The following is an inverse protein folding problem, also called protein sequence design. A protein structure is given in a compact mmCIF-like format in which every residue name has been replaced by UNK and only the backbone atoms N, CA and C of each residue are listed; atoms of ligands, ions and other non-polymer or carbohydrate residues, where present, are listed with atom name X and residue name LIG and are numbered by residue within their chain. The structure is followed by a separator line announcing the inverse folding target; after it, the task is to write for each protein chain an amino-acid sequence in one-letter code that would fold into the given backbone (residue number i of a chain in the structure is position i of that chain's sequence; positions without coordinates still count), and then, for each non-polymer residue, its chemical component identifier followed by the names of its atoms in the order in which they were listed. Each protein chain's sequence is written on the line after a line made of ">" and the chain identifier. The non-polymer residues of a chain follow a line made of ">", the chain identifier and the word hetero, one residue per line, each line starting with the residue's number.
data_IF_798335151597
#
_entry.id   IF_798335151597
#
_cell.length_a   1.000
_cell.length_b   1.000
_cell.length_c   1.000
_cell.angle_alpha   90.00
_cell.angle_beta   90.00
_cell.angle_gamma   90.00
#
_symmetry.space_group_name_H-M   'P 1'
#
loop_
_entity.id
_entity.type
_entity.pdbx_description
1 polymer ?
#
# COMPACT_ATOMS: atom_id res chain seq x y z
N UNK A 1 1.09 -9.21 27.04
CA UNK A 1 0.92 -8.50 27.87
C UNK A 1 1.83 -7.34 27.72
N UNK A 2 1.09 -6.02 27.27
CA UNK A 2 1.63 -4.74 27.70
C UNK A 2 1.87 -4.35 28.71
N UNK A 3 3.21 -3.83 29.69
CA UNK A 3 2.41 -3.29 31.07
C UNK A 3 3.50 -1.84 31.16
N UNK A 4 2.68 -0.65 31.27
CA UNK A 4 3.53 0.45 32.39
C UNK A 4 3.00 0.68 33.33
N UNK A 5 4.08 0.91 34.22
CA UNK A 5 3.89 1.55 35.32
C UNK A 5 4.36 2.66 36.04
N UNK A 6 3.31 3.45 36.27
CA UNK A 6 3.65 5.08 36.72
C UNK A 6 2.97 5.17 37.78
N UNK A 7 3.56 5.78 39.34
CA UNK A 7 2.82 6.94 40.26
C UNK A 7 2.32 5.50 41.32
N UNK A 8 2.63 3.83 41.10
CA UNK A 8 1.65 3.31 41.75
C UNK A 8 0.66 2.36 41.29
N UNK A 9 0.13 3.34 39.82
CA UNK A 9 -0.51 2.54 38.92
C UNK A 9 -0.09 1.29 38.20
N UNK A 10 -0.73 0.41 37.50
CA UNK A 10 -0.01 -0.34 36.48
C UNK A 10 -1.49 -0.41 35.22
N UNK A 11 -1.64 -0.72 34.12
CA UNK A 11 -2.35 -0.19 32.97
C UNK A 11 -1.53 -1.28 32.34
N UNK A 12 -2.57 -2.40 31.53
CA UNK A 12 -2.11 -3.35 30.87
C UNK A 12 -3.11 -4.01 29.63
N UNK A 13 -2.49 -4.21 28.62
CA UNK A 13 -3.80 -5.12 27.63
C UNK A 13 -3.62 -6.13 27.65
N UNK A 14 -4.43 -6.52 27.89
CA UNK A 14 -4.73 -8.31 27.03
C UNK A 14 -6.16 -8.65 25.95
N UNK A 15 -5.40 -9.31 24.86
CA UNK A 15 -6.03 -9.25 23.76
C UNK A 15 -6.82 -10.63 23.95
N UNK A 16 -8.33 -11.03 23.11
CA UNK A 16 -8.85 -12.38 23.30
C UNK A 16 -8.21 -12.95 22.17
N UNK A 17 -7.99 -12.93 21.16
CA UNK A 17 -7.29 -13.23 20.04
C UNK A 17 -5.65 -13.40 20.55
N UNK A 18 -5.17 -14.10 21.37
CA UNK A 18 -3.78 -14.40 20.89
C UNK A 18 -3.50 -15.48 20.34
N UNK A 19 -2.89 -15.36 19.30
CA UNK A 19 -1.23 -15.67 18.91
C UNK A 19 -0.45 -13.71 18.03
N UNK A 20 0.73 -14.24 18.09
CA UNK A 20 1.93 -13.25 17.37
C UNK A 20 1.00 -13.95 16.02
N UNK A 21 0.89 -13.61 14.91
CA UNK A 21 0.75 -13.49 13.90
C UNK A 21 -0.89 -13.70 12.89
N UNK A 22 -1.80 -13.23 14.19
CA UNK A 22 -3.27 -12.70 13.51
C UNK A 22 -3.54 -11.41 12.76
N UNK A 23 -3.63 -11.63 11.59
CA UNK A 23 -3.69 -10.85 10.97
C UNK A 23 -5.13 -10.13 11.03
N UNK A 24 -5.63 -8.76 11.49
CA UNK A 24 -6.93 -8.21 11.55
C UNK A 24 -7.03 -7.60 9.67
N UNK A 25 -8.53 -8.03 9.63
CA UNK A 25 -9.06 -7.58 8.71
C UNK A 25 -9.99 -6.08 8.53
N UNK A 26 -9.86 -5.26 8.02
CA UNK A 26 -10.77 -3.87 7.72
C UNK A 26 -12.08 -4.02 8.45
N UNK A 27 -12.88 -5.31 8.42
CA UNK A 27 -13.64 -5.72 8.69
C UNK A 27 -13.71 -6.60 10.24
N UNK A 28 -12.60 -6.85 10.97
CA UNK A 28 -12.24 -7.58 12.07
C UNK A 28 -12.75 -7.02 13.43
N UNK A 29 -13.15 -7.51 14.63
CA UNK A 29 -13.14 -6.48 15.52
C UNK A 29 -12.23 -7.23 16.60
N UNK A 30 -11.74 -5.99 17.15
CA UNK A 30 -10.96 -6.29 18.02
C UNK A 30 -11.36 -6.23 19.23
N UNK A 31 -11.11 -7.23 19.92
CA UNK A 31 -11.47 -7.57 21.46
C UNK A 31 -10.56 -7.94 22.75
N UNK A 32 -10.64 -7.36 23.42
CA UNK A 32 -9.99 -8.02 24.91
C UNK A 32 -10.45 -7.06 26.08
N UNK A 33 -9.18 -6.68 26.58
CA UNK A 33 -9.75 -6.51 28.42
C UNK A 33 -8.30 -5.81 28.87
N UNK A 34 -9.09 -4.35 29.57
CA UNK A 34 -7.69 -3.58 29.78
C UNK A 34 -7.88 -3.64 31.35
N UNK A 35 -6.62 -3.91 31.58
CA UNK A 35 -6.51 -4.18 33.39
C UNK A 35 -5.51 -3.27 34.00
N UNK A 36 -5.95 -3.04 35.28
CA UNK A 36 -6.14 -1.38 35.30
C UNK A 36 -5.76 -2.10 37.45
N UNK A 37 -4.28 -1.61 37.71
CA UNK A 37 -4.44 -2.36 39.05
C UNK A 37 -3.39 -1.27 40.08
N UNK A 38 -4.43 -0.56 40.81
CA UNK A 38 -3.69 0.76 41.79
C UNK A 38 -3.65 0.18 42.85
N UNK A 39 -2.16 0.41 43.41
CA UNK A 39 -1.18 0.02 44.90
C UNK A 39 -1.98 0.91 45.89
N UNK A 40 -2.02 0.39 47.03
CA UNK A 40 -1.93 1.34 48.19
C UNK A 40 -1.27 2.42 48.61
N UNK A 41 -1.60 3.08 48.95
CA UNK A 41 -0.77 4.62 49.37
C UNK A 41 -1.04 5.80 47.76
N UNK A 42 -1.78 5.04 46.46
CA UNK A 42 -2.36 6.06 45.36
C UNK A 42 -3.15 6.32 45.52
N UNK A 43 -4.08 6.42 46.58
CA UNK A 43 -5.30 6.78 46.64
C UNK A 43 -6.17 8.43 46.49
N UNK A 44 -4.91 8.91 46.89
CA UNK A 44 -5.56 10.70 46.23
C UNK A 44 -5.80 11.19 45.17
N UNK A 45 -5.53 9.99 44.25
CA UNK A 45 -5.14 10.62 42.50
C UNK A 45 -7.11 10.42 42.12
N UNK A 46 -7.20 11.46 41.95
CA UNK A 46 -8.62 10.88 41.11
C UNK A 46 -8.68 10.65 39.59
N UNK A 47 -9.20 9.97 39.09
CA UNK A 47 -9.15 9.42 37.70
C UNK A 47 -10.34 9.46 37.16
N UNK A 48 -11.04 10.32 36.06
CA UNK A 48 -11.97 10.71 35.00
C UNK A 48 -12.27 9.85 34.18
N UNK A 49 -11.44 9.00 33.43
CA UNK A 49 -11.51 8.24 32.43
C UNK A 49 -10.66 6.96 32.12
N UNK A 50 -11.03 6.18 32.01
CA UNK A 50 -10.04 4.58 31.18
C UNK A 50 -10.61 4.36 29.84
N UNK A 51 -9.89 4.69 28.70
CA UNK A 51 -10.06 4.44 27.61
C UNK A 51 -9.44 3.62 26.84
N UNK A 52 -9.71 3.24 25.56
CA UNK A 52 -8.90 1.89 24.78
C UNK A 52 -9.05 2.56 23.34
N UNK A 53 -8.13 2.80 22.25
CA UNK A 53 -8.07 3.29 21.16
C UNK A 53 -7.68 2.45 20.47
N UNK A 54 -7.78 2.13 18.85
CA UNK A 54 -6.92 1.43 18.19
C UNK A 54 -6.43 2.86 17.13
N UNK A 55 -5.24 3.29 16.66
CA UNK A 55 -4.66 3.77 16.38
C UNK A 55 -3.93 3.29 15.13
N UNK A 56 -4.10 4.30 13.59
CA UNK A 56 -3.32 3.89 12.87
C UNK A 56 -2.41 4.83 12.52
N UNK A 57 -1.34 4.59 12.36
CA UNK A 57 -0.01 5.85 11.89
C UNK A 57 0.58 5.44 11.10
N UNK A 58 1.04 6.51 10.18
CA UNK A 58 1.93 6.40 8.98
C UNK A 58 3.26 7.09 9.68
N UNK A 59 4.94 6.78 8.93
CA UNK A 59 5.79 7.42 9.41
C UNK A 59 7.00 7.22 7.89
N UNK A 60 6.90 8.27 7.11
CA UNK A 60 7.43 8.25 6.09
C UNK A 60 9.11 8.76 6.06
N UNK A 61 9.86 8.18 5.98
CA UNK A 61 11.49 9.13 6.07
C UNK A 61 12.75 8.41 4.94
N UNK A 62 13.09 9.17 4.95
CA UNK A 62 14.06 9.02 3.20
C UNK A 62 14.98 10.23 3.18
N UNK A 63 16.28 10.12 2.68
CA UNK A 63 17.34 11.32 2.25
C UNK A 63 17.53 10.94 0.91
N UNK A 64 17.32 12.62 0.08
CA UNK A 64 17.57 12.89 -1.21
C UNK A 64 19.49 13.33 -1.41
N UNK A 65 20.09 12.93 -1.86
CA UNK A 65 21.27 13.66 -1.94
C UNK A 65 21.55 14.83 -2.84
N UNK A 66 22.48 15.89 -2.16
CA UNK A 66 22.05 16.91 -2.72
C UNK A 66 23.50 16.93 -4.00
N UNK A 67 23.13 17.21 -5.19
CA UNK A 67 24.06 17.59 -6.24
C UNK A 67 25.19 18.81 -5.93
N UNK A 68 26.49 18.24 -5.44
CA UNK A 68 27.71 18.97 -5.32
C UNK A 68 28.95 18.54 -4.27
N UNK A 69 28.51 17.18 -3.92
CA UNK A 69 29.30 16.46 -3.18
C UNK A 69 29.29 16.67 -2.14
N UNK A 70 28.47 17.65 -1.11
CA UNK A 70 28.83 17.74 0.21
C UNK A 70 28.38 16.27 0.77
N UNK A 71 28.10 15.95 1.66
CA UNK A 71 27.94 14.51 2.54
C UNK A 71 26.59 14.92 2.87
N UNK A 72 26.02 15.68 3.14
CA UNK A 72 24.96 16.05 3.60
C UNK A 72 23.53 16.20 2.36
N UNK A 73 22.70 15.08 2.84
CA UNK A 73 21.30 14.80 1.66
C UNK A 73 20.94 15.37 3.07
N UNK A 74 19.39 16.09 1.81
CA UNK A 74 17.98 16.41 1.97
C UNK A 74 17.21 15.76 2.79
N UNK A 75 16.81 15.80 4.06
CA UNK A 75 15.94 14.43 5.05
C UNK A 75 14.33 15.02 4.49
N UNK A 76 13.64 14.41 4.42
CA UNK A 76 12.12 14.54 4.38
C UNK A 76 12.05 13.47 5.39
N UNK A 77 10.53 13.76 6.47
CA UNK A 77 9.93 13.71 7.10
C UNK A 77 8.35 13.58 7.09
N UNK A 78 7.62 12.68 7.16
CA UNK A 78 5.96 12.78 7.60
C UNK A 78 5.40 12.04 8.47
N UNK A 79 4.75 12.37 9.70
CA UNK A 79 4.28 11.53 10.49
C UNK A 79 3.11 11.75 11.00
N UNK A 80 1.92 10.79 10.30
CA UNK A 80 0.41 11.23 11.06
C UNK A 80 -0.46 10.08 11.41
N UNK A 81 -1.34 10.03 12.33
CA UNK A 81 -2.44 9.43 12.27
C UNK A 81 -3.17 9.26 11.85
N UNK A 82 -3.79 8.55 10.37
CA UNK A 82 -4.80 8.39 9.41
C UNK A 82 -6.20 7.59 10.03
N UNK A 83 -5.63 6.77 10.78
CA UNK A 83 -6.63 6.10 11.98
C UNK A 83 -6.96 6.22 13.03
N UNK A 84 -8.15 6.48 14.11
CA UNK A 84 -8.31 6.55 15.16
C UNK A 84 -9.58 6.41 15.65
N UNK A 85 -9.50 5.28 16.49
CA UNK A 85 -10.90 4.63 16.86
C UNK A 85 -10.91 4.84 18.65
N UNK A 86 -11.90 5.32 19.37
CA UNK A 86 -12.31 5.36 20.68
C UNK A 86 -13.29 5.07 21.44
N UNK A 87 -12.63 4.23 22.20
CA UNK A 87 -13.93 3.37 23.32
C UNK A 87 -13.87 3.89 24.78
N UNK A 88 -14.68 4.42 25.22
CA UNK A 88 -14.46 5.13 26.44
C UNK A 88 -15.20 3.47 27.58
N UNK A 89 -14.51 3.10 28.28
CA UNK A 89 -14.61 1.69 29.00
C UNK A 89 -15.22 2.46 30.40
N UNK A 90 -14.65 3.31 30.54
CA UNK A 90 -15.10 4.15 32.40
C UNK A 90 -15.00 5.25 32.30
N UNK A 91 -15.75 6.01 32.88
CA UNK A 91 -16.15 7.27 33.06
C UNK A 91 -16.53 7.70 34.48
N UNK A 92 -16.26 8.76 35.36
CA UNK A 92 -16.50 8.86 36.41
C UNK A 92 -18.06 9.50 36.66
N UNK A 93 -18.85 9.51 37.06
CA UNK A 93 -20.24 9.60 37.42
C UNK A 93 -20.93 8.80 36.66
N UNK A 94 -20.61 8.19 35.07
CA UNK A 94 -21.10 7.24 34.43
C UNK A 94 -21.41 5.86 35.23
N UNK A 95 -20.25 5.73 35.54
CA UNK A 95 -20.40 4.23 35.48
C UNK A 95 -20.64 3.60 36.90
N UNK A 96 -20.94 2.55 37.39
CA UNK A 96 -21.38 1.92 38.62
C UNK A 96 -20.22 1.86 39.56
N UNK A 97 -19.14 1.30 38.90
CA UNK A 97 -17.73 0.31 39.49
C UNK A 97 -17.30 2.10 39.92
N UNK A 98 -16.89 2.31 41.24
CA UNK A 98 -15.51 3.45 41.73
C UNK A 98 -14.22 2.54 41.35
N UNK A 99 -13.65 3.39 40.92
CA UNK A 99 -12.03 3.24 40.81
C UNK A 99 -11.24 4.50 41.98
N UNK A 100 -11.54 4.17 43.03
CA UNK A 100 -11.10 4.65 43.89
C UNK A 100 -10.29 4.77 44.59
N UNK A 101 -10.38 3.03 45.12
CA UNK A 101 -10.18 2.54 46.22
C UNK A 101 -8.68 1.73 45.39
N UNK A 102 -8.09 1.22 46.46
CA UNK A 102 -6.67 0.19 45.71
C UNK A 102 -7.31 -0.97 45.31
N UNK A 103 -6.58 -1.48 44.29
CA UNK A 103 -7.46 -2.87 43.55
C UNK A 103 -7.11 -3.05 42.56
N UNK A 104 -7.53 -4.01 42.09
CA UNK A 104 -7.20 -4.65 40.63
C UNK A 104 -8.76 -4.77 39.98
N UNK A 105 -8.84 -3.70 38.63
CA UNK A 105 -10.03 -3.53 37.63
C UNK A 105 -9.88 -4.07 36.55
N UNK A 106 -10.51 -4.81 35.91
CA UNK A 106 -10.81 -5.49 34.09
C UNK A 106 -11.81 -4.53 33.40
N UNK A 107 -11.89 -4.28 32.62
CA UNK A 107 -12.36 -3.47 31.34
C UNK A 107 -12.34 -4.19 30.15
N UNK A 108 -13.62 -5.10 30.24
CA UNK A 108 -13.92 -6.02 28.93
C UNK A 108 -13.89 -5.08 27.70
N UNK A 109 -13.20 -4.91 26.37
CA UNK A 109 -13.23 -3.69 25.51
C UNK A 109 -13.86 -4.55 23.74
N UNK A 110 -14.52 -4.23 22.74
CA UNK A 110 -14.59 -4.73 21.60
C UNK A 110 -14.92 -3.65 20.92
N UNK A 111 -14.06 -3.38 19.81
CA UNK A 111 -13.99 -2.45 18.37
C UNK A 111 -13.54 -2.98 17.55
N UNK A 112 -15.02 -2.45 16.38
CA UNK A 112 -14.75 -2.97 15.26
C UNK A 112 -13.93 -1.62 14.38
N UNK A 113 -12.90 -2.33 14.07
CA UNK A 113 -12.05 -1.70 12.64
C UNK A 113 -12.93 -0.65 11.53
N UNK A 114 -13.75 -1.34 11.77
CA UNK A 114 -14.73 -0.65 10.34
C UNK A 114 -15.00 0.89 11.27
N UNK A 115 -14.33 1.87 10.24
CA UNK A 115 -14.86 3.26 10.37
C UNK A 115 -15.82 4.21 9.70
N UNK A 116 -15.59 3.58 8.39
CA UNK A 116 -16.58 4.28 7.40
C UNK A 116 -17.38 3.16 6.09
N UNK A 117 -18.29 3.25 5.54
CA UNK A 117 -18.40 2.21 4.18
C UNK A 117 -17.46 2.68 3.21
N UNK A 118 -16.86 1.83 2.85
CA UNK A 118 -15.80 2.19 1.78
C UNK A 118 -14.14 2.53 1.85
N UNK A 119 -14.09 3.27 3.28
CA UNK A 119 -12.91 3.48 4.06
C UNK A 119 -12.08 1.93 4.06
N UNK A 120 -11.13 1.47 3.09
CA UNK A 120 -10.46 0.36 3.53
C UNK A 120 -9.18 0.82 4.45
N UNK A 121 -9.15 0.36 5.37
CA UNK A 121 -7.44 0.51 5.99
C UNK A 121 -6.32 -0.45 5.31
N UNK A 122 -5.30 0.52 4.79
CA UNK A 122 -4.04 -0.31 4.17
C UNK A 122 -3.62 -1.42 4.82
N UNK A 123 -2.92 -2.08 4.27
CA UNK A 123 -1.97 -2.91 5.20
C UNK A 123 -0.86 -2.46 5.80
N UNK A 124 -0.21 -3.39 7.29
CA UNK A 124 0.38 -3.14 7.47
C UNK A 124 1.68 -2.96 6.90
N UNK A 125 2.92 -2.10 7.01
CA UNK A 125 3.85 -2.12 5.96
C UNK A 125 5.34 -1.59 6.69
N UNK A 126 6.46 -2.22 6.82
CA UNK A 126 7.87 -1.82 7.01
C UNK A 126 8.34 -1.75 6.18
N UNK A 127 8.90 -0.84 5.60
CA UNK A 127 9.93 -0.49 4.08
C UNK A 127 10.93 -0.01 4.34
N UNK A 128 11.79 0.39 3.08
CA UNK A 128 13.07 1.54 3.95
C UNK A 128 12.50 2.74 4.33
N UNK A 129 11.56 3.33 3.42
CA UNK A 129 11.26 4.74 3.22
C UNK A 129 9.88 4.85 4.07
N UNK A 130 8.78 4.18 4.42
CA UNK A 130 7.80 4.27 5.24
C UNK A 130 7.67 3.16 6.13
N UNK A 131 6.58 3.07 6.96
CA UNK A 131 6.00 2.38 7.87
C UNK A 131 4.46 2.86 8.31
N UNK A 132 3.63 1.47 7.87
CA UNK A 132 2.20 1.84 8.50
C UNK A 132 2.18 0.97 9.83
N UNK A 133 1.86 1.64 10.84
CA UNK A 133 1.45 0.75 12.47
C UNK A 133 0.14 0.83 12.78
N UNK A 134 -0.21 0.37 13.20
CA UNK A 134 -1.73 -0.20 14.21
C UNK A 134 -1.43 -0.52 15.30
N UNK A 135 -1.75 0.11 16.10
CA UNK A 135 -1.66 -0.04 17.81
C UNK A 135 -2.88 0.07 18.79
N UNK A 136 -3.06 -0.69 19.38
CA UNK A 136 -4.35 -0.24 20.54
C UNK A 136 -3.51 0.21 21.81
N UNK A 137 -3.96 1.36 22.22
CA UNK A 137 -3.57 1.72 23.24
C UNK A 137 -4.51 1.98 24.25
N UNK A 138 -4.14 1.76 25.66
CA UNK A 138 -4.97 1.93 27.01
C UNK A 138 -5.33 3.75 27.32
N UNK A 139 -5.28 4.19 28.23
CA UNK A 139 -5.47 5.73 28.44
C UNK A 139 -6.19 5.66 29.81
N UNK A 140 -5.64 5.72 31.03
CA UNK A 140 -5.65 6.50 32.04
C UNK A 140 -5.53 8.29 32.56
N UNK A 141 -7.27 8.50 32.52
CA UNK A 141 -7.38 10.45 31.93
C UNK A 141 -7.20 10.53 33.66
N UNK A 142 -6.67 11.47 34.82
CA UNK A 142 -6.60 12.11 35.49
C UNK A 142 -7.74 13.46 35.51
N UNK A 143 -8.61 13.86 36.83
CA UNK A 143 -9.44 14.49 36.80
C UNK A 143 -8.70 16.35 36.90
N UNK A 144 -7.70 16.47 36.52
CA UNK A 144 -6.91 17.61 37.26
C UNK A 144 -7.20 18.91 36.19
N UNK A 145 -7.05 19.69 36.59
CA UNK A 145 -7.51 20.82 35.59
C UNK A 145 -6.89 20.86 33.79
N UNK A 146 -6.00 20.02 33.36
CA UNK A 146 -5.48 19.72 32.62
C UNK A 146 -5.73 18.34 32.02
N UNK A 147 -6.34 17.95 31.24
CA UNK A 147 -6.69 16.54 30.94
C UNK A 147 -5.19 15.46 30.88
N UNK A 148 -4.52 15.49 31.77
CA UNK A 148 -2.92 14.81 32.15
C UNK A 148 -3.65 13.16 32.14
N UNK A 149 -2.75 12.49 31.06
CA UNK A 149 -2.46 11.32 31.10
C UNK A 149 -1.55 10.16 32.18
N UNK A 150 -2.50 9.70 32.24
CA UNK A 150 -1.58 9.35 34.38
C UNK A 150 -0.97 8.14 34.01
N UNK A 151 -1.54 7.21 32.97
CA UNK A 151 -0.66 5.80 32.18
C UNK A 151 -1.62 5.93 31.11
N UNK A 152 -0.41 5.09 30.09
CA UNK A 152 -0.91 4.61 28.78
C UNK A 152 -0.03 3.37 28.37
N UNK A 153 -0.29 2.75 27.57
CA UNK A 153 -0.18 0.97 27.60
C UNK A 153 -0.24 0.62 26.26
N UNK A 154 0.70 0.28 25.10
CA UNK A 154 0.03 0.21 23.95
C UNK A 154 0.58 -1.35 23.24
N UNK A 155 -0.04 -2.05 22.60
CA UNK A 155 -0.26 -3.32 22.05
C UNK A 155 -0.16 -3.23 20.35
N UNK A 156 0.98 -3.27 19.87
CA UNK A 156 0.89 -3.63 17.82
C UNK A 156 0.03 -4.97 17.71
N UNK A 157 -0.15 -4.38 16.96
CA UNK A 157 -1.41 -5.12 15.92
C UNK A 157 -0.99 -5.30 14.25
N UNK A 158 -1.38 -6.32 13.53
CA UNK A 158 -0.80 -6.46 12.28
C UNK A 158 -2.69 -6.87 11.51
N UNK A 159 -2.26 -5.77 10.16
CA UNK A 159 -3.54 -5.73 9.45
C UNK A 159 -3.29 -6.45 7.84
N UNK A 160 -3.68 -6.55 7.67
CA UNK A 160 -4.24 -7.02 6.28
C UNK A 160 -5.27 -6.67 5.66
N UNK A 161 -4.79 -5.73 4.42
CA UNK A 161 -6.02 -5.13 3.65
C UNK A 161 -6.51 -6.46 2.81
N UNK A 162 -8.21 -6.17 2.25
CA UNK A 162 -8.53 -6.36 1.17
C UNK A 162 -8.20 -5.87 -0.08
N UNK A 163 -8.05 -6.45 -1.20
CA UNK A 163 -7.50 -6.27 -2.53
C UNK A 163 -8.58 -7.05 -3.57
N UNK A 164 -9.68 -7.07 -3.82
CA UNK A 164 -10.65 -7.44 -4.80
C UNK A 164 -10.24 -7.28 -5.89
N UNK A 165 -9.65 -8.29 -6.80
CA UNK A 165 -9.27 -8.11 -7.99
C UNK A 165 -10.26 -8.98 -9.31
N UNK A 166 -11.92 -9.13 -8.49
CA UNK A 166 -12.87 -9.42 -9.59
C UNK A 166 -13.85 -8.30 -9.95
N UNK A 167 -13.03 -7.03 -9.90
CA UNK A 167 -13.36 -5.76 -10.82
C UNK A 167 -13.20 -5.96 -12.12
N UNK A 168 -14.49 -5.44 -12.48
CA UNK A 168 -14.50 -5.33 -13.99
C UNK A 168 -13.59 -4.75 -14.96
N UNK A 169 -12.84 -3.67 -14.65
CA UNK A 169 -12.23 -2.68 -15.11
C UNK A 169 -10.41 -3.94 -14.20
N UNK A 170 -10.50 -4.77 -13.90
CA UNK A 170 -9.14 -5.74 -13.62
C UNK A 170 -9.16 -6.59 -14.39
N UNK A 171 -10.60 -7.50 -15.17
CA UNK A 171 -10.59 -8.56 -15.49
C UNK A 171 -10.26 -8.29 -17.33
N UNK A 172 -10.28 -7.25 -17.58
CA UNK A 172 -9.55 -6.87 -19.04
C UNK A 172 -8.20 -7.23 -19.20
N UNK A 173 -8.39 -7.06 -20.71
CA UNK A 173 -6.75 -7.76 -21.42
C UNK A 173 -6.40 -6.17 -21.82
N UNK A 174 -4.75 -6.07 -21.34
CA UNK A 174 -4.17 -5.17 -21.64
C UNK A 174 -3.41 -5.31 -22.39
N UNK A 175 -2.91 -4.55 -23.44
CA UNK A 175 -2.01 -4.79 -24.76
C UNK A 175 -1.38 -3.35 -24.87
N UNK A 176 -0.27 -3.17 -25.06
CA UNK A 176 0.74 -1.60 -24.98
C UNK A 176 1.73 -1.91 -26.23
N UNK A 177 2.50 -1.24 -26.91
CA UNK A 177 2.70 -1.41 -28.00
C UNK A 177 4.20 -0.06 -27.95
N UNK A 178 5.15 -0.83 -29.01
CA UNK A 178 6.12 0.68 -28.99
C UNK A 178 6.79 0.33 -30.04
N UNK A 179 7.26 1.31 -30.62
CA UNK A 179 7.84 1.39 -32.53
C UNK A 179 9.17 1.95 -31.98
N UNK A 180 10.25 0.98 -32.56
CA UNK A 180 11.57 2.10 -32.57
C UNK A 180 11.87 1.80 -34.14
N UNK A 181 12.65 3.20 -34.47
CA UNK A 181 13.32 3.51 -35.48
C UNK A 181 14.72 3.36 -35.13
N UNK A 182 15.54 2.34 -35.99
CA UNK A 182 16.87 2.66 -36.47
C UNK A 182 17.58 3.39 -37.71
N UNK A 183 18.26 3.90 -37.69
CA UNK A 183 19.11 4.48 -38.45
C UNK A 183 18.36 6.30 -39.30
N UNK A 184 19.43 7.07 -39.54
CA UNK A 184 19.07 8.20 -40.14
C UNK A 184 18.41 8.03 -41.46
N UNK A 185 18.28 7.20 -42.67
CA UNK A 185 17.88 6.84 -44.00
C UNK A 185 16.79 5.94 -44.10
N UNK A 186 16.35 5.04 -43.46
CA UNK A 186 15.06 4.03 -43.67
C UNK A 186 14.16 4.13 -42.88
N UNK A 187 12.75 4.85 -43.12
CA UNK A 187 11.55 5.15 -42.35
C UNK A 187 10.99 3.26 -42.06
N UNK A 188 11.89 2.41 -41.32
CA UNK A 188 11.81 1.09 -41.29
C UNK A 188 11.73 0.67 -39.63
N UNK A 189 10.71 0.86 -39.32
CA UNK A 189 10.59 0.76 -37.44
C UNK A 189 10.40 -1.00 -37.27
N UNK A 190 10.64 -1.67 -35.92
CA UNK A 190 10.43 -2.65 -34.89
C UNK A 190 9.40 -2.21 -34.31
N UNK A 191 8.29 -2.68 -34.18
CA UNK A 191 6.92 -2.91 -33.11
C UNK A 191 7.50 -4.33 -32.21
N UNK A 192 7.14 -3.75 -30.79
CA UNK A 192 7.36 -4.67 -29.99
C UNK A 192 5.81 -4.24 -29.15
N UNK A 193 4.85 -5.39 -29.49
CA UNK A 193 3.39 -5.35 -28.32
C UNK A 193 3.72 -6.60 -27.08
N UNK A 194 3.43 -6.18 -26.23
CA UNK A 194 2.84 -6.78 -25.05
C UNK A 194 1.99 -6.81 -24.15
N UNK A 195 0.95 -8.36 -24.27
CA UNK A 195 0.02 -8.13 -24.26
C UNK A 195 0.24 -9.16 -22.70
N UNK A 196 -1.29 -9.09 -21.96
CA UNK A 196 -1.64 -9.52 -20.82
C UNK A 196 -2.89 -9.81 -20.84
N UNK A 197 -3.47 -10.84 -20.34
CA UNK A 197 -4.72 -11.58 -20.31
C UNK A 197 -5.66 -10.85 -19.37
N UNK A 198 -5.01 -9.85 -18.34
CA UNK A 198 -6.04 -9.19 -17.21
C UNK A 198 -4.84 -8.12 -16.42
N UNK A 199 -5.29 -7.29 -15.83
CA UNK A 199 -4.22 -6.50 -14.55
C UNK A 199 -4.56 -6.76 -13.34
N UNK A 200 -5.69 -7.00 -13.32
CA UNK A 200 -5.58 -7.78 -11.51
C UNK A 200 -5.44 -9.55 -11.42
N UNK A 201 -4.34 -9.51 -10.66
CA UNK A 201 -3.89 -10.81 -10.42
C UNK A 201 -3.83 -11.55 -8.64
N UNK A 202 -4.18 -12.41 -8.08
CA UNK A 202 -4.25 -13.29 -6.91
C UNK A 202 -2.87 -13.45 -6.70
N UNK A 203 -2.50 -12.97 -5.48
CA UNK A 203 -1.00 -13.33 -5.09
C UNK A 203 -0.80 -14.86 -4.80
N UNK A 204 -1.76 -15.58 -3.99
CA UNK A 204 -2.23 -17.10 -3.43
C UNK A 204 -2.47 -18.06 -4.73
N UNK A 205 -3.61 -17.42 -6.16
CA UNK A 205 -3.98 -18.34 -6.83
C UNK A 205 -3.23 -18.23 -8.45
N UNK A 206 -2.76 -17.42 -8.79
CA UNK A 206 -2.71 -16.93 -9.99
C UNK A 206 -1.21 -16.99 -10.31
N UNK A 207 -1.34 -17.01 -11.76
CA UNK A 207 0.53 -17.28 -12.31
C UNK A 207 0.22 -15.86 -13.28
N UNK A 208 1.08 -15.00 -13.90
CA UNK A 208 0.74 -13.90 -14.67
C UNK A 208 1.25 -14.67 -16.42
N UNK A 209 0.30 -14.58 -17.24
CA UNK A 209 0.51 -14.79 -18.53
C UNK A 209 1.10 -13.82 -19.53
N UNK A 210 2.06 -13.60 -20.05
CA UNK A 210 2.18 -12.53 -21.02
C UNK A 210 3.35 -13.25 -22.42
N UNK A 211 2.34 -12.05 -23.48
CA UNK A 211 2.54 -12.70 -24.82
C UNK A 211 3.26 -11.51 -25.45
N UNK A 212 4.44 -11.72 -25.67
CA UNK A 212 4.96 -10.04 -26.84
C UNK A 212 5.33 -11.05 -28.05
N UNK A 213 4.79 -10.04 -28.53
CA UNK A 213 4.69 -9.61 -30.31
C UNK A 213 5.99 -8.39 -31.07
N UNK A 214 6.73 -9.38 -31.88
CA UNK A 214 7.47 -8.28 -31.96
C UNK A 214 7.24 -8.41 -33.89
N UNK A 215 7.32 -7.35 -34.62
CA UNK A 215 6.85 -6.93 -35.41
C UNK A 215 8.01 -6.33 -36.24
N UNK A 216 8.76 -7.03 -37.04
CA UNK A 216 10.37 -7.04 -37.69
C UNK A 216 9.96 -5.36 -38.71
N UNK A 217 11.40 -5.26 -38.33
CA UNK A 217 11.90 -3.92 -39.57
C UNK A 217 12.31 -3.82 -40.48
N UNK A 218 12.50 -3.65 -41.63
CA UNK A 218 13.96 -4.36 -43.11
C UNK A 218 15.47 -4.06 -42.35
N UNK A 219 15.47 -3.06 -41.97
CA UNK A 219 16.43 -2.38 -40.94
C UNK A 219 17.34 -2.96 -40.03
N UNK A 220 16.61 -3.13 -38.81
CA UNK A 220 16.58 -3.39 -37.19
C UNK A 220 16.58 -4.61 -37.26
N UNK A 221 17.33 -5.31 -36.58
CA UNK A 221 17.49 -6.45 -35.27
C UNK A 221 17.14 -6.28 -34.28
N UNK A 222 16.53 -6.82 -32.67
CA UNK A 222 16.99 -7.12 -31.47
C UNK A 222 17.78 -7.36 -31.57
N UNK A 223 18.57 -7.42 -30.32
CA UNK A 223 19.45 -7.46 -29.49
C UNK A 223 19.22 -8.66 -28.42
N UNK A 224 18.43 -8.20 -27.38
CA UNK A 224 17.74 -8.79 -26.65
C UNK A 224 16.26 -8.41 -26.41
N UNK A 225 15.75 -9.11 -25.57
CA UNK A 225 14.41 -8.85 -25.04
C UNK A 225 14.30 -9.63 -24.07
N UNK A 226 13.29 -9.08 -22.20
CA UNK A 226 13.61 -9.87 -21.29
C UNK A 226 12.54 -9.17 -21.05
N UNK A 227 11.56 -9.56 -19.49
CA UNK A 227 10.45 -8.83 -19.41
C UNK A 227 10.65 -9.43 -17.81
N UNK A 228 10.40 -8.49 -16.63
CA UNK A 228 10.36 -8.35 -15.43
C UNK A 228 9.00 -7.99 -14.76
N UNK A 229 8.54 -8.71 -13.71
CA UNK A 229 7.71 -8.42 -12.89
C UNK A 229 8.42 -7.61 -11.27
N UNK A 230 7.77 -6.36 -11.41
CA UNK A 230 8.41 -5.03 -10.74
C UNK A 230 7.28 -4.49 -9.88
N UNK A 231 8.12 -4.72 -8.43
CA UNK A 231 7.55 -3.98 -7.82
C UNK A 231 7.57 -2.28 -7.65
N UNK A 232 7.11 -0.94 -7.24
CA UNK A 232 7.30 -0.14 -7.18
C UNK A 232 6.37 0.25 -5.78
N UNK A 233 7.42 1.01 -4.85
CA UNK A 233 6.92 1.28 -3.74
C UNK A 233 7.27 2.80 -3.99
N UNK A 234 5.94 4.12 -4.00
CA UNK A 234 6.38 5.20 -3.81
C UNK A 234 5.78 5.79 -2.28
N UNK A 235 6.75 6.79 -1.57
CA UNK A 235 6.50 7.38 -0.61
C UNK A 235 6.52 8.51 -0.71
N UNK A 236 5.30 9.61 0.41
CA UNK A 236 5.58 11.24 0.43
C UNK A 236 5.75 11.41 1.42
N UNK A 237 6.52 12.43 1.54
CA UNK A 237 6.80 13.34 2.56
C UNK A 237 7.09 14.53 2.37
N UNK A 238 6.34 15.63 2.68
CA UNK A 238 7.01 17.31 2.42
C UNK A 238 6.49 17.25 0.91
N UNK A 239 5.51 16.72 0.01
CA UNK A 239 5.28 17.09 -1.37
C UNK A 239 6.74 16.53 -2.30
N UNK A 240 7.71 15.84 -1.49
CA UNK A 240 8.59 15.19 -1.93
C UNK A 240 8.46 13.33 -2.24
N UNK A 241 7.96 12.54 -3.66
CA UNK A 241 8.47 11.38 -3.36
C UNK A 241 10.09 10.62 -2.95
N UNK A 242 9.93 10.15 -2.91
CA UNK A 242 10.84 8.54 -2.78
C UNK A 242 10.63 7.24 -3.63
N UNK A 243 10.81 7.01 -4.53
CA UNK A 243 10.47 5.58 -5.58
C UNK A 243 11.35 4.69 -5.22
N UNK A 244 11.34 3.76 -4.87
CA UNK A 244 11.88 2.48 -5.00
C UNK A 244 10.87 1.40 -5.50
N UNK A 245 11.98 0.86 -6.79
CA UNK A 245 11.47 -0.22 -7.51
C UNK A 245 12.61 -1.44 -7.14
N UNK A 246 11.77 -2.71 -6.68
CA UNK A 246 11.86 -4.11 -6.82
C UNK A 246 11.75 -4.90 -7.67
N UNK A 247 12.93 -6.05 -8.39
CA UNK A 247 12.49 -6.91 -8.99
C UNK A 247 11.79 -7.96 -8.22
N UNK A 248 11.05 -8.36 -8.69
CA UNK A 248 9.86 -9.91 -8.45
C UNK A 248 10.43 -11.05 -8.82
N UNK A 249 10.58 -10.96 -10.00
CA UNK A 249 10.81 -12.09 -11.44
C UNK A 249 11.05 -11.35 -12.63
N UNK A 250 12.30 -11.92 -13.21
CA UNK A 250 12.36 -11.71 -14.69
C UNK A 250 12.40 -13.28 -15.11
N UNK A 251 12.08 -13.17 -16.64
CA UNK A 251 12.36 -13.58 -17.81
C UNK A 251 12.83 -12.98 -19.10
N UNK A 252 14.70 -13.97 -19.65
CA UNK A 252 14.93 -13.49 -20.66
C UNK A 252 14.78 -14.50 -21.91
N UNK A 253 14.63 -13.78 -23.22
CA UNK A 253 14.57 -14.41 -24.07
C UNK A 253 16.24 -15.06 -24.66
N UNK A 254 16.07 -16.44 -24.99
CA UNK A 254 17.33 -16.79 -25.02
C UNK A 254 17.44 -16.77 -26.94
N UNK A 255 16.26 -16.75 -27.58
CA UNK A 255 16.02 -17.03 -28.68
C UNK A 255 15.72 -15.89 -29.79
N UNK A 256 16.90 -15.00 -30.03
CA UNK A 256 16.21 -13.73 -30.53
C UNK A 256 15.78 -13.90 -32.26
N UNK A 257 14.52 -13.16 -32.53
CA UNK A 257 13.92 -12.92 -33.65
C UNK A 257 14.79 -12.68 -34.77
N UNK A 258 14.93 -13.41 -35.95
CA UNK A 258 15.75 -13.25 -36.89
C UNK A 258 15.33 -12.31 -38.20
N UNK A 259 16.32 -11.37 -38.51
CA UNK A 259 15.96 -10.09 -39.37
C UNK A 259 15.18 -10.11 -40.25
N UNK A 260 13.97 -9.23 -40.40
CA UNK A 260 12.57 -9.64 -40.96
C UNK A 260 11.46 -10.79 -41.06
N UNK A 261 11.80 -11.09 -40.18
CA UNK A 261 10.82 -12.10 -39.26
C UNK A 261 9.87 -12.08 -38.29
N UNK A 262 8.41 -11.79 -38.54
CA UNK A 262 7.56 -12.10 -36.70
C UNK A 262 7.90 -12.87 -36.06
N UNK A 263 7.64 -12.70 -34.61
CA UNK A 263 8.24 -13.64 -33.46
C UNK A 263 7.39 -13.13 -32.37
N UNK A 264 6.82 -14.39 -32.20
CA UNK A 264 5.96 -14.43 -31.11
C UNK A 264 6.79 -14.94 -29.73
N UNK A 265 6.57 -14.55 -28.94
CA UNK A 265 7.20 -14.80 -27.31
C UNK A 265 6.38 -15.40 -26.30
N UNK A 266 5.58 -16.33 -25.61
CA UNK A 266 4.80 -16.71 -24.47
C UNK A 266 5.83 -16.65 -23.82
N UNK A 267 6.28 -15.92 -22.98
CA UNK A 267 7.02 -15.51 -21.70
C UNK A 267 6.40 -16.68 -20.55
N UNK A 268 7.32 -17.62 -19.88
CA UNK A 268 7.00 -18.14 -18.90
C UNK A 268 6.38 -17.60 -17.64
N UNK A 269 5.28 -17.94 -17.45
CA UNK A 269 4.25 -17.20 -16.55
C UNK A 269 5.21 -16.70 -15.18
N UNK A 270 4.84 -15.64 -14.83
CA UNK A 270 5.70 -15.09 -13.51
C UNK A 270 4.76 -15.52 -12.04
N UNK A 271 5.39 -16.65 -11.42
CA UNK A 271 4.80 -16.84 -10.31
C UNK A 271 5.01 -15.70 -9.26
N UNK A 272 3.81 -15.28 -8.14
CA UNK A 272 3.70 -14.17 -7.37
C UNK A 272 4.06 -15.07 -5.76
N UNK A 273 4.93 -14.34 -5.43
CA UNK A 273 5.32 -14.24 -4.18
C UNK A 273 4.44 -14.39 -3.00
N UNK A 274 3.85 -15.59 -2.38
CA UNK A 274 3.15 -15.13 -1.35
C UNK A 274 3.09 -13.82 -0.33
N UNK A 275 5.05 -13.54 -0.21
CA UNK A 275 5.10 -12.52 0.87
C UNK A 275 4.90 -11.32 0.42
N UNK A 276 4.59 -11.31 -1.05
CA UNK A 276 4.79 -9.88 -1.82
C UNK A 276 3.26 -9.19 -1.25
N UNK A 277 3.52 -7.47 -0.81
CA UNK A 277 2.99 -6.74 -0.21
C UNK A 277 1.89 -6.66 -1.47
N UNK A 278 0.29 -6.22 -0.84
CA UNK A 278 -0.98 -5.89 -1.89
C UNK A 278 -0.74 -4.42 -2.44
N UNK A 279 -0.99 -4.29 -3.68
CA UNK A 279 -1.22 -3.09 -4.31
C UNK A 279 -2.33 -2.08 -3.44
N UNK A 280 -1.69 -0.73 -3.19
CA UNK A 280 -2.24 0.02 -2.28
C UNK A 280 -2.20 0.93 -3.12
N UNK A 281 -3.12 2.01 -3.38
CA UNK A 281 -3.44 2.92 -3.82
C UNK A 281 -4.49 3.49 -3.40
N UNK A 282 -4.94 5.04 -3.32
CA UNK A 282 -5.53 6.11 -2.72
C UNK A 282 -5.16 6.37 -1.55
N UNK A 283 -3.72 5.48 -0.77
CA UNK A 283 -3.16 6.40 0.43
C UNK A 283 -2.28 7.43 -0.02
N UNK A 284 -2.15 8.68 0.63
CA UNK A 284 -1.48 9.91 0.45
C UNK A 284 0.08 9.83 0.65
N UNK A 285 0.28 8.78 1.85
CA UNK A 285 1.87 8.70 2.08
C UNK A 285 2.53 7.44 1.86
N UNK A 286 2.09 6.68 1.18
CA UNK A 286 2.41 5.19 0.25
C UNK A 286 1.44 4.91 -0.76
N UNK A 287 1.96 4.59 -1.94
CA UNK A 287 1.37 3.81 -2.75
C UNK A 287 2.24 2.86 -3.21
N UNK A 288 1.86 1.52 -3.75
CA UNK A 288 2.53 0.13 -3.97
C UNK A 288 1.63 -0.28 -5.41
N UNK A 289 2.29 -0.38 -5.89
CA UNK A 289 2.26 -0.60 -7.50
C UNK A 289 2.66 -1.87 -8.48
N UNK A 290 2.24 -2.34 -9.61
CA UNK A 290 3.13 -3.83 -9.68
C UNK A 290 3.25 -3.24 -11.17
N UNK A 291 3.98 -3.34 -12.05
CA UNK A 291 4.39 -3.28 -13.45
C UNK A 291 5.04 -4.58 -14.16
N UNK A 292 4.33 -5.89 -15.18
CA UNK A 292 5.13 -6.10 -16.08
C UNK A 292 6.17 -4.82 -16.91
N UNK A 293 7.19 -5.51 -16.48
CA UNK A 293 8.34 -4.44 -17.71
C UNK A 293 9.01 -5.17 -18.87
N UNK A 294 8.48 -4.89 -20.30
CA UNK A 294 9.30 -5.81 -21.38
C UNK A 294 10.85 -4.74 -21.56
N UNK A 295 11.39 -5.18 -21.15
CA UNK A 295 12.67 -4.66 -22.30
C UNK A 295 12.98 -4.94 -22.98
N UNK A 296 13.46 -4.24 -24.09
CA UNK A 296 14.31 -4.80 -25.44
C UNK A 296 14.66 -3.71 -25.68
N UNK A 297 16.37 -4.03 -26.54
CA UNK A 297 17.54 -2.97 -27.27
C UNK A 297 17.79 -4.03 -28.73
N UNK A 298 17.99 -2.89 -29.42
CA UNK A 298 18.62 -3.22 -30.78
C UNK A 298 20.01 -2.26 -30.92
N UNK A 299 20.72 -2.69 -31.85
CA UNK A 299 22.22 -2.20 -32.20
C UNK A 299 22.05 -0.89 -32.11
N UNK A 300 22.99 0.16 -31.48
CA UNK A 300 22.75 1.40 -31.73
C UNK A 300 22.21 2.06 -30.99
N UNK A 301 20.61 1.46 -30.82
CA UNK A 301 19.87 2.48 -29.72
C UNK A 301 19.85 1.74 -28.12
N UNK A 302 19.70 2.79 -27.55
CA UNK A 302 19.48 2.45 -26.24
C UNK A 302 18.19 1.73 -25.85
N UNK A 303 18.31 1.07 -25.00
CA UNK A 303 17.27 -0.17 -24.17
C UNK A 303 16.01 0.78 -24.05
N UNK A 304 14.56 0.03 -24.30
CA UNK A 304 13.69 0.78 -24.32
C UNK A 304 12.62 -0.34 -23.46
N UNK A 305 12.07 -0.13 -22.58
CA UNK A 305 10.95 -0.75 -22.40
C UNK A 305 9.38 -0.34 -22.42
N UNK A 306 8.54 -1.21 -22.02
CA UNK A 306 6.93 -0.95 -21.75
C UNK A 306 6.99 -1.59 -20.73
N UNK A 307 5.66 -0.35 -20.22
CA UNK A 307 5.34 -0.85 -18.73
C UNK A 307 3.68 -1.22 -18.51
N UNK A 308 3.35 -2.42 -18.55
CA UNK A 308 1.99 -3.13 -18.36
C UNK A 308 1.62 -3.39 -17.03
N UNK A 309 0.72 -1.96 -16.42
CA UNK A 309 0.14 -1.75 -14.69
C UNK A 309 -0.57 -2.92 -14.42
N UNK A 310 0.03 -3.57 -13.48
CA UNK A 310 -1.46 -4.46 -12.99
C UNK A 310 -1.32 -4.33 -11.10
N UNK A 311 -2.67 -5.27 -11.23
CA UNK A 311 -2.72 -4.78 -9.16
C UNK A 311 -2.76 -6.42 -9.25
N UNK A 312 -1.75 -6.39 -7.98
CA UNK A 312 -1.73 -7.59 -6.95
C UNK A 312 -2.57 -7.67 -5.56
N UNK A 313 -3.20 -8.16 -5.82
CA UNK A 313 -4.66 -8.96 -4.91
C UNK A 313 -4.66 -9.87 -3.84
N UNK A 314 -5.43 -9.93 -2.87
CA UNK A 314 -5.46 -11.65 -2.08
C UNK A 314 -7.31 -12.37 -1.90
N UNK A 315 -7.67 -11.72 -2.99
CA UNK A 315 -9.55 -12.04 -3.04
C UNK A 315 -8.99 -13.35 -4.63
N UNK A 316 -9.16 -14.29 -4.33
CA UNK A 316 -9.03 -15.27 -5.48
C UNK A 316 -10.36 -14.68 -6.79
N UNK A 317 -10.02 -14.74 -7.87
CA UNK A 317 -11.31 -15.13 -8.73
C UNK A 317 -12.32 -15.72 -8.59
N UNK A 318 -13.50 -15.28 -8.49
CA UNK A 318 -14.43 -15.92 -8.36
C UNK A 318 -15.08 -17.36 -9.46
N UNK A 319 -15.30 -17.95 -8.98
CA UNK A 319 -15.23 -19.13 -9.89
C UNK A 319 -16.30 -18.65 -11.27
N UNK A 320 -17.00 -17.81 -11.47
CA UNK A 320 -18.10 -17.32 -12.53
C UNK A 320 -17.05 -16.59 -13.53
N UNK A 321 -16.24 -15.41 -12.99
CA UNK A 321 -15.00 -15.10 -13.90
C UNK A 321 -13.95 -15.97 -13.94
N UNK A 322 -13.44 -17.04 -13.42
CA UNK A 322 -12.91 -18.16 -13.83
C UNK A 322 -12.97 -18.38 -15.23
N UNK A 323 -14.51 -18.96 -15.19
CA UNK A 323 -14.67 -19.91 -15.92
C UNK A 323 -15.03 -18.77 -17.23
N UNK A 324 -15.23 -17.53 -16.98
CA UNK A 324 -15.17 -16.53 -18.42
C UNK A 324 -14.08 -16.74 -18.91
N UNK A 325 -13.08 -16.26 -18.06
CA UNK A 325 -11.91 -15.83 -18.64
C UNK A 325 -11.24 -17.35 -19.26
N UNK A 326 -11.36 -18.42 -18.65
CA UNK A 326 -10.86 -19.82 -19.20
C UNK A 326 -11.39 -19.59 -20.63
N UNK A 327 -13.05 -19.97 -20.52
CA UNK A 327 -13.44 -19.78 -22.54
C UNK A 327 -12.78 -18.88 -23.23
N UNK A 328 -12.19 -17.69 -22.49
CA UNK A 328 -11.78 -16.83 -24.05
C UNK A 328 -10.06 -17.36 -24.15
N UNK A 329 -9.87 -17.84 -23.50
CA UNK A 329 -7.97 -18.67 -24.13
C UNK A 329 -8.16 -19.51 -24.28
N UNK A 330 -9.26 -20.62 -24.34
CA UNK A 330 -9.52 -21.68 -25.06
C UNK A 330 -10.22 -21.42 -26.85
N UNK A 331 -10.98 -19.93 -26.86
CA UNK A 331 -11.07 -19.49 -28.24
C UNK A 331 -9.95 -18.82 -28.96
N UNK A 332 -8.59 -18.57 -28.28
CA UNK A 332 -7.79 -18.22 -28.73
C UNK A 332 -6.35 -19.22 -29.14
N UNK A 333 -6.63 -20.52 -29.01
CA UNK A 333 -5.92 -21.96 -29.31
C UNK A 333 -6.04 -22.33 -30.51
N UNK A 334 -7.63 -21.80 -31.21
CA UNK A 334 -8.28 -22.39 -32.11
C UNK A 334 -8.61 -21.85 -33.55
N UNK A 335 -8.01 -20.89 -33.59
CA UNK A 335 -7.66 -20.36 -34.67
C UNK A 335 -6.09 -20.32 -36.24
N UNK A 336 -5.88 -21.13 -36.34
CA UNK A 336 -4.86 -20.91 -37.57
C UNK A 336 -5.47 -20.50 -38.66
N UNK A 337 -5.09 -19.66 -39.12
CA UNK A 337 -5.40 -19.14 -40.54
C UNK A 337 -6.36 -17.62 -40.16
N UNK A 338 -5.89 -16.60 -40.97
CA UNK A 338 -6.89 -15.66 -41.66
C UNK A 338 -6.76 -13.91 -40.65
N UNK A 339 -6.19 -12.91 -41.31
CA UNK A 339 -6.73 -11.69 -41.10
C UNK A 339 -7.16 -11.03 -39.64
N UNK A 340 -5.86 -10.05 -38.97
CA UNK A 340 -6.21 -9.33 -38.16
C UNK A 340 -6.63 -8.43 -39.27
N UNK A 341 -7.81 -7.41 -38.81
CA UNK A 341 -7.97 -6.48 -39.01
C UNK A 341 -7.19 -5.71 -37.62
N UNK A 342 -6.80 -4.47 -38.24
CA UNK A 342 -6.38 -3.20 -37.44
C UNK A 342 -8.00 -2.68 -36.43
N UNK A 343 -7.66 -2.54 -35.67
CA UNK A 343 -8.13 -1.74 -34.17
C UNK A 343 -7.77 -0.43 -34.26
N UNK A 344 -7.67 0.16 -34.91
CA UNK A 344 -7.87 1.62 -35.27
C UNK A 344 -8.37 2.53 -33.84
N UNK A 345 -7.53 2.74 -32.87
CA UNK A 345 -8.11 3.16 -31.91
C UNK A 345 -6.36 3.58 -30.79
N UNK A 346 -5.68 4.99 -31.75
CA UNK A 346 -4.61 5.36 -31.08
C UNK A 346 -4.81 5.89 -29.33
N UNK A 347 -5.00 5.46 -28.38
CA UNK A 347 -4.81 5.83 -27.30
C UNK A 347 -3.46 5.90 -26.88
N UNK A 348 -2.71 7.28 -26.85
CA UNK A 348 -1.83 8.12 -26.33
C UNK A 348 -1.68 7.21 -25.02
N UNK A 349 -0.33 6.87 -24.58
CA UNK A 349 0.23 6.86 -23.51
C UNK A 349 0.19 8.16 -22.39
N UNK A 350 -0.78 8.33 -21.56
CA UNK A 350 -0.89 9.27 -20.73
C UNK A 350 0.35 9.30 -20.13
N UNK A 351 0.93 10.16 -19.94
CA UNK A 351 2.10 10.01 -18.71
C UNK A 351 1.44 10.03 -17.57
N UNK A 352 1.45 9.42 -16.66
CA UNK A 352 1.35 9.26 -15.14
C UNK A 352 1.38 10.94 -14.46
N UNK A 353 0.29 11.89 -14.59
CA UNK A 353 0.16 13.14 -13.62
C UNK A 353 -0.20 12.72 -12.08
N UNK A 354 0.80 12.71 -11.35
CA UNK A 354 0.35 12.40 -9.74
C UNK A 354 -0.88 13.38 -9.53
N UNK A 355 -2.02 12.70 -8.80
CA UNK A 355 -3.32 13.60 -8.31
C UNK A 355 -2.52 14.78 -7.78
N UNK A 356 -3.39 16.00 -7.62
CA UNK A 356 -2.84 17.44 -7.80
C UNK A 356 -3.37 16.95 -6.55
N UNK A 357 -3.29 17.47 -5.05
CA UNK A 357 -3.82 17.21 -3.47
C UNK A 357 -4.69 18.39 -3.58
N UNK A 358 -6.02 17.96 -3.43
CA UNK A 358 -6.86 18.84 -3.09
C UNK A 358 -6.70 20.42 -2.17
N UNK A 359 -6.85 21.56 -2.76
CA UNK A 359 -6.74 22.68 -2.53
C UNK A 359 -7.66 22.92 -1.10
N UNK A 360 -8.60 21.95 -0.46
CA UNK A 360 -9.41 21.33 0.63
C UNK A 360 -8.32 21.44 1.94
N UNK A 361 -7.34 20.65 1.45
CA UNK A 361 -6.43 20.77 2.86
C UNK A 361 -5.42 22.04 3.13
N UNK A 362 -5.31 22.67 2.27
CA UNK A 362 -4.45 23.97 2.78
C UNK A 362 -5.10 24.60 3.50
N UNK A 363 -6.68 25.17 3.61
CA UNK A 363 -7.84 25.62 4.42
C UNK A 363 -7.99 25.55 5.80
N UNK A 364 -7.85 24.03 6.16
CA UNK A 364 -7.65 23.94 7.32
C UNK A 364 -6.19 23.79 8.29
N UNK A 365 -5.22 23.98 7.36
CA UNK A 365 -3.90 24.41 8.13
C UNK A 365 -4.01 25.72 7.84
N UNK A 366 -4.49 26.72 7.36
CA UNK A 366 -4.80 28.37 7.83
C UNK A 366 -5.62 28.26 9.23
N UNK A 367 -7.17 27.72 8.93
CA UNK A 367 -7.30 27.99 10.39
C UNK A 367 -6.82 27.37 11.69
N UNK A 368 -6.16 26.35 11.39
CA UNK A 368 -5.14 25.95 12.51
C UNK A 368 -4.09 26.23 12.78
N UNK A 369 -3.54 26.95 11.92
CA UNK A 369 -2.39 28.25 12.39
C UNK A 369 -2.93 29.81 13.03
N UNK A 370 -4.17 29.82 12.35
CA UNK A 370 -4.59 31.43 13.41
C UNK A 370 -4.60 30.64 15.04
N UNK A 371 -5.40 29.50 15.15
CA UNK A 371 -5.69 29.06 16.55
C UNK A 371 -4.67 28.74 17.65
N UNK A 372 -3.59 28.09 17.04
CA UNK A 372 -1.76 28.01 17.36
C UNK A 372 -1.83 29.37 17.45
N UNK A 373 -1.74 29.92 17.47
CA UNK A 373 -1.31 31.84 17.22
C UNK A 373 -1.92 32.83 18.21
N UNK A 374 -3.37 32.31 18.74
CA UNK A 374 -4.01 33.45 19.74
C UNK A 374 -3.54 32.40 21.02
N UNK A 375 -2.98 31.27 20.69
CA UNK A 375 -2.91 30.14 22.28
C UNK A 375 -1.25 31.01 22.47
N UNK A 376 -0.39 30.91 21.56
CA UNK A 376 0.87 31.61 22.00
C UNK A 376 0.76 32.91 22.38
N UNK A 377 -0.18 33.91 21.91
CA UNK A 377 -0.15 35.06 22.51
C UNK A 377 -0.84 35.53 23.78
N UNK A 378 -1.38 34.26 24.29
CA UNK A 378 -2.19 34.10 25.62
C UNK A 378 -1.09 33.85 26.88
N UNK A 379 0.07 33.45 26.40
CA UNK A 379 1.05 32.57 27.65
C UNK A 379 1.84 33.81 27.52
N UNK A 380 1.95 34.92 27.06
CA UNK A 380 2.84 36.21 27.30
C UNK A 380 2.44 36.88 27.29
N UNK A 381 1.28 37.23 28.01
CA UNK A 381 1.17 38.25 29.09
C UNK A 381 0.53 37.88 30.14
#
# INVERSE_FOLDING_TARGET
>A
MSTVQTEGVELSIALSQQPQGVLYTPTSEVAGEVLLSIREGSQDLKYKRVTVAVLGKVDVYFSVPQSGGGRDGRHFTESNTFFKKVLTLWEEGQSTTSINASGSYVFPFSLSLQSEPNASLPSSLDCRDAKIRYNIEAKLIRNDTSEIESASCFKRIEIQSNVDINRGELLSPRSAQKEIMAGCISRDNVTVTSTIARTGYCRVADEIPVQVIVEPGRGTQLQFISTALIQRITCYAQGQPSILERLVHSNANTQMPRKGISFTWNVPRFTIPDQLELSLDNFSYVHIGYFIRVEFGAKCIKAQWIDLPIVIGNVPLSSANSSRLSSMEVSRTTSGGGGYRPVSGLIRSSGYNPPVIPAAAAKEKEEREEESNEYSRLIHK
#
